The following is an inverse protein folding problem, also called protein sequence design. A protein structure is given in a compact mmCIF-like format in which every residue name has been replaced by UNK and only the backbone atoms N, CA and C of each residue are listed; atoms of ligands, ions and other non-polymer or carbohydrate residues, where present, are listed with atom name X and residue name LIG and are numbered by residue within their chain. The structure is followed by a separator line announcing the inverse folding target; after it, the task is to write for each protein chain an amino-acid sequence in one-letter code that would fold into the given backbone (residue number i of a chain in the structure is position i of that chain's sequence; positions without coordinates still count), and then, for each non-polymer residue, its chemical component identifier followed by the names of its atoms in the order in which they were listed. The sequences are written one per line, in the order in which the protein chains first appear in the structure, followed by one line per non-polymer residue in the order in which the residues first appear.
data_IF_925639960631
#
_entry.id   IF_925639960631
#
_cell.length_a   1.000
_cell.length_b   1.000
_cell.length_c   1.000
_cell.angle_alpha   90.00
_cell.angle_beta   90.00
_cell.angle_gamma   90.00
#
_symmetry.space_group_name_H-M   'P 1'
#
loop_
_entity.id
_entity.type
_entity.pdbx_description
1 polymer ?
#
# COMPACT_ATOMS: atom_id res chain seq x y z
N UNK A 1 -32.86 -2.82 -5.92
CA UNK A 1 -32.40 -4.23 -6.59
C UNK A 1 -31.45 -2.81 -7.47
N UNK A 2 -30.86 -1.58 -7.53
CA UNK A 2 -30.14 -0.73 -8.08
C UNK A 2 -28.75 -1.02 -7.48
N UNK A 3 -28.61 -1.03 -6.29
CA UNK A 3 -27.56 -0.13 -5.54
C UNK A 3 -26.41 -1.72 -5.83
N UNK A 4 -26.92 -2.81 -6.14
CA UNK A 4 -26.22 -4.04 -5.62
C UNK A 4 -25.24 -3.56 -7.27
N UNK A 5 -25.54 -3.35 -8.49
CA UNK A 5 -25.11 -3.24 -9.94
C UNK A 5 -24.32 -2.25 -9.76
N UNK A 6 -24.67 -0.85 -9.06
CA UNK A 6 -23.90 0.34 -9.27
C UNK A 6 -22.45 0.19 -8.39
N UNK A 7 -22.78 -0.55 -6.88
CA UNK A 7 -21.77 -0.97 -6.58
C UNK A 7 -20.45 -1.80 -6.72
N UNK A 8 -20.98 -2.82 -7.84
CA UNK A 8 -20.00 -3.89 -8.58
C UNK A 8 -19.60 -3.47 -10.10
N UNK A 9 -20.17 -2.42 -10.30
CA UNK A 9 -19.61 -1.08 -11.46
C UNK A 9 -18.31 -0.30 -11.03
N UNK A 10 -18.91 0.10 -9.91
CA UNK A 10 -17.97 0.85 -8.51
C UNK A 10 -16.42 0.41 -8.68
N UNK A 11 -17.08 -0.84 -8.11
CA UNK A 11 -15.94 -1.69 -7.73
C UNK A 11 -14.72 -2.85 -9.02
N UNK A 12 -15.82 -2.73 -9.87
CA UNK A 12 -14.61 -3.21 -11.07
C UNK A 12 -13.68 -2.27 -11.69
N UNK A 13 -14.73 -0.83 -11.66
CA UNK A 13 -13.86 0.52 -11.99
C UNK A 13 -13.24 0.89 -10.94
N UNK A 14 -12.59 0.66 -9.76
CA UNK A 14 -11.79 0.59 -9.18
C UNK A 14 -10.48 -0.09 -8.93
N UNK A 15 -10.97 -1.58 -9.26
CA UNK A 15 -10.27 -2.74 -9.64
C UNK A 15 -9.52 -2.44 -10.92
N UNK A 16 -9.86 -2.12 -11.87
CA UNK A 16 -9.81 -1.91 -13.26
C UNK A 16 -8.59 -0.80 -13.60
N UNK A 17 -8.79 0.16 -12.91
CA UNK A 17 -7.99 1.50 -12.22
C UNK A 17 -6.81 1.35 -11.80
N UNK A 18 -6.52 0.04 -11.08
CA UNK A 18 -5.01 -0.61 -10.27
C UNK A 18 -4.55 -1.48 -10.98
N UNK A 19 -5.78 -2.07 -12.04
CA UNK A 19 -5.03 -2.41 -13.05
C UNK A 19 -4.17 -1.36 -14.04
N UNK A 20 -4.79 -0.92 -14.30
CA UNK A 20 -3.93 0.66 -15.57
C UNK A 20 -3.17 1.48 -14.72
N UNK A 21 -3.42 1.72 -13.31
CA UNK A 21 -2.36 2.46 -12.62
C UNK A 21 -1.02 1.55 -12.77
N UNK A 22 -1.11 -0.05 -12.43
CA UNK A 22 0.39 -0.69 -12.43
C UNK A 22 1.16 -0.45 -13.94
N UNK A 23 0.65 -0.04 -14.76
CA UNK A 23 1.40 0.47 -16.03
C UNK A 23 1.56 2.29 -16.17
N UNK A 24 1.26 2.80 -15.19
CA UNK A 24 1.87 4.53 -15.05
C UNK A 24 2.38 4.33 -14.00
N UNK A 25 3.55 4.80 -14.04
CA UNK A 25 4.45 5.28 -12.32
C UNK A 25 3.88 6.75 -12.33
N UNK A 26 3.05 7.34 -11.44
CA UNK A 26 2.74 8.66 -11.54
C UNK A 26 1.55 9.41 -10.42
N UNK A 27 1.25 10.07 -9.79
CA UNK A 27 0.51 10.90 -8.75
C UNK A 27 -0.42 10.36 -9.14
N UNK A 28 -1.07 10.24 -10.30
CA UNK A 28 -2.73 10.09 -10.87
C UNK A 28 -2.85 8.11 -10.61
N UNK A 29 -2.08 7.32 -10.26
CA UNK A 29 -1.91 6.01 -9.31
C UNK A 29 -2.45 6.15 -7.81
N UNK A 30 -1.62 7.07 -7.34
CA UNK A 30 -2.18 7.27 -6.13
C UNK A 30 -3.79 7.51 -6.04
N UNK A 31 -4.42 8.53 -6.78
CA UNK A 31 -5.71 9.09 -6.61
C UNK A 31 -6.70 7.76 -6.92
N UNK A 32 -6.07 7.09 -7.89
CA UNK A 32 -6.72 5.57 -8.29
C UNK A 32 -6.72 4.85 -6.84
N UNK A 33 -5.50 4.35 -6.43
CA UNK A 33 -5.38 3.66 -5.03
C UNK A 33 -6.37 4.38 -4.10
N UNK A 34 -6.33 5.56 -3.56
CA UNK A 34 -6.85 6.29 -2.62
C UNK A 34 -8.68 5.90 -2.84
N UNK A 35 -9.47 5.87 -4.41
CA UNK A 35 -10.75 5.36 -4.74
C UNK A 35 -10.76 4.18 -4.31
N UNK A 36 -10.09 3.23 -4.66
CA UNK A 36 -10.08 1.56 -4.50
C UNK A 36 -10.48 1.62 -3.24
N UNK A 37 -9.27 2.14 -2.41
CA UNK A 37 -9.70 2.02 -0.57
C UNK A 37 -10.54 2.83 -0.18
N UNK A 38 -10.91 3.70 -0.83
CA UNK A 38 -12.52 4.52 -0.21
C UNK A 38 -13.59 3.41 -0.60
N UNK A 39 -13.48 3.03 -1.61
CA UNK A 39 -14.50 1.98 -1.80
C UNK A 39 -14.42 0.10 -1.25
N UNK A 40 -13.04 -0.03 -0.94
CA UNK A 40 -13.01 -1.43 -0.12
C UNK A 40 -11.17 -0.98 0.47
N UNK A 41 -11.60 -0.52 1.72
CA UNK A 41 -10.58 -0.30 2.98
C UNK A 41 -9.56 -1.41 2.95
N UNK A 42 -9.76 -2.74 2.62
CA UNK A 42 -9.47 -3.98 3.36
C UNK A 42 -8.73 -4.33 1.82
N UNK A 43 -8.62 -3.66 1.05
CA UNK A 43 -7.71 -3.99 -0.49
C UNK A 43 -6.69 -4.32 -0.38
N UNK A 44 -5.32 -4.85 0.28
CA UNK A 44 -4.13 -5.26 0.32
C UNK A 44 -3.42 -4.94 -0.72
N UNK A 45 -3.80 -5.16 -1.93
CA UNK A 45 -2.99 -4.83 -3.49
C UNK A 45 -2.91 -3.21 -3.67
N UNK A 46 -4.13 -2.42 -3.54
CA UNK A 46 -4.27 -1.48 -3.25
C UNK A 46 -3.19 -0.43 -2.73
N UNK A 47 -3.09 -1.09 -1.46
CA UNK A 47 -2.39 -0.59 -0.42
C UNK A 47 -0.96 -0.76 -0.40
N UNK A 48 -0.36 -2.03 -0.88
CA UNK A 48 1.02 -2.18 -1.47
C UNK A 48 1.15 -0.89 -2.71
N UNK A 49 0.34 -1.23 -3.65
CA UNK A 49 0.69 -0.50 -4.79
C UNK A 49 0.87 0.87 -4.15
N UNK A 50 -0.18 1.74 -3.59
CA UNK A 50 0.01 2.53 -3.23
C UNK A 50 1.60 3.41 -2.33
N UNK A 51 2.11 2.36 -1.40
CA UNK A 51 2.85 2.47 -0.78
C UNK A 51 3.90 2.53 -2.01
N UNK A 52 4.27 1.32 -3.12
CA UNK A 52 4.95 1.88 -4.27
C UNK A 52 4.92 3.02 -4.90
N UNK A 53 4.02 3.55 -5.32
CA UNK A 53 3.65 4.66 -6.20
C UNK A 53 4.45 5.83 -4.89
N UNK A 54 4.15 6.34 -3.55
CA UNK A 54 4.64 7.41 -2.96
C UNK A 54 6.34 7.39 -2.62
N UNK A 55 6.57 5.65 -2.66
CA UNK A 55 8.30 5.19 -3.00
C UNK A 55 9.11 5.69 -3.80
N UNK A 56 8.69 5.61 -5.11
CA UNK A 56 8.60 6.25 -6.55
C UNK A 56 8.91 7.34 -6.95
N UNK A 57 7.76 8.28 -6.05
CA UNK A 57 7.67 9.72 -6.53
C UNK A 57 9.06 10.31 -6.38
N UNK A 58 9.63 11.57 -7.05
CA UNK A 58 10.71 12.03 -7.46
C UNK A 58 11.73 12.42 -5.88
N UNK A 59 10.63 12.93 -5.09
CA UNK A 59 11.59 12.89 -3.57
C UNK A 59 12.18 11.63 -2.68
N UNK A 60 11.39 9.88 -3.26
CA UNK A 60 11.45 9.29 -2.87
C UNK A 60 10.68 9.31 -1.18
N UNK A 61 9.21 9.49 -1.25
CA UNK A 61 8.64 9.72 0.14
C UNK A 61 8.19 8.15 0.37
N UNK A 62 9.94 7.87 1.18
CA UNK A 62 9.97 6.29 1.54
C UNK A 62 9.59 6.38 2.92
N UNK A 63 8.99 7.62 3.52
CA UNK A 63 8.17 7.41 5.24
C UNK A 63 6.96 7.74 4.96
N UNK A 64 6.15 8.14 3.96
CA UNK A 64 4.92 8.13 3.79
C UNK A 64 4.28 7.12 3.35
N UNK A 65 5.37 5.98 2.34
CA UNK A 65 5.36 4.82 2.01
C UNK A 65 4.73 3.61 2.97
N UNK A 66 6.29 3.66 4.29
CA UNK A 66 5.95 2.97 5.86
C UNK A 66 4.31 2.30 5.89
N UNK A 67 3.81 3.26 6.60
CA UNK A 67 2.74 2.78 6.66
C UNK A 67 1.65 2.08 6.25
N UNK A 68 1.64 2.17 4.45
CA UNK A 68 0.70 1.78 3.82
C UNK A 68 1.13 0.42 3.67
N UNK A 69 2.34 -0.11 3.69
CA UNK A 69 2.94 -1.59 3.67
C UNK A 69 2.59 -2.14 4.84
N UNK A 70 2.93 -1.80 5.94
CA UNK A 70 2.45 -2.08 7.06
C UNK A 70 1.10 -2.51 7.36
N UNK A 71 0.00 -1.58 7.06
CA UNK A 71 -1.16 -1.82 6.94
C UNK A 71 -2.17 -3.11 5.65
N UNK A 72 -0.97 -2.99 5.05
CA UNK A 72 -1.22 -4.14 4.14
C UNK A 72 -0.54 -5.42 4.20
N UNK A 73 0.53 -5.41 5.66
CA UNK A 73 1.02 -6.98 6.02
C UNK A 73 0.04 -7.05 6.67
N UNK A 74 -0.53 -6.16 7.83
CA UNK A 74 -0.99 -6.22 9.10
C UNK A 74 -2.58 -6.97 8.41
N UNK A 75 -2.97 -6.82 7.32
CA UNK A 75 -4.31 -7.73 6.51
C UNK A 75 -3.99 -8.77 6.00
N UNK A 76 -2.90 -8.48 5.42
CA UNK A 76 -2.38 -10.04 4.76
C UNK A 76 -0.65 -10.20 5.15
N UNK A 77 -0.05 -10.71 6.26
CA UNK A 77 1.02 -11.58 6.68
C UNK A 77 1.96 -11.81 5.27
N UNK A 78 0.91 -12.83 4.61
CA UNK A 78 1.79 -13.39 3.42
C UNK A 78 2.10 -12.97 2.20
N UNK A 79 2.06 -11.11 2.19
CA UNK A 79 2.53 -10.97 1.26
C UNK A 79 3.61 -10.62 0.99
N UNK A 80 4.82 -11.25 0.87
CA UNK A 80 6.06 -11.01 0.65
C UNK A 80 6.81 -10.06 -0.30
N UNK A 81 6.11 -9.69 -1.02
CA UNK A 81 6.60 -8.60 -2.00
C UNK A 81 5.85 -7.05 -0.96
N UNK A 82 4.97 -7.13 -0.38
CA UNK A 82 5.17 -6.18 0.70
C UNK A 82 6.54 -5.68 1.84
N UNK A 83 6.37 -7.08 2.18
CA UNK A 83 7.97 -7.50 3.03
C UNK A 83 8.99 -6.35 2.61
N UNK A 84 9.18 -6.89 1.58
CA UNK A 84 10.58 -6.31 0.45
C UNK A 84 10.59 -5.01 0.25
N UNK A 85 9.45 -4.24 0.08
CA UNK A 85 9.16 -3.01 -0.15
C UNK A 85 8.79 -2.59 0.91
N UNK A 86 8.75 -2.75 2.23
CA UNK A 86 8.93 -2.50 3.89
C UNK A 86 10.68 -2.13 3.72
N UNK A 87 10.88 -2.55 3.59
CA UNK A 87 12.93 -2.87 3.77
C UNK A 87 13.34 -1.98 3.31
N UNK A 88 13.09 -1.95 1.95
CA UNK A 88 13.63 -0.98 0.80
C UNK A 88 13.02 0.32 1.54
N UNK A 89 12.35 0.29 1.44
CA UNK A 89 11.98 2.42 2.31
C UNK A 89 12.27 2.36 3.40
N UNK A 90 12.15 1.24 4.53
CA UNK A 90 12.93 1.38 6.03
C UNK A 90 14.47 2.05 5.30
N UNK A 91 14.96 1.40 4.57
CA UNK A 91 16.60 1.57 4.26
C UNK A 91 16.61 2.80 3.97
N UNK A 92 15.93 3.65 2.41
CA UNK A 92 16.05 4.80 2.09
C UNK A 92 15.42 5.41 3.20
N UNK A 93 14.72 5.16 4.40
CA UNK A 93 14.29 6.06 5.37
C UNK A 93 15.63 6.24 6.18
N UNK A 94 16.46 5.66 6.47
CA UNK A 94 17.42 5.59 7.23
C UNK A 94 16.97 4.89 8.53
N UNK A 95 15.89 4.03 8.56
CA UNK A 95 15.37 3.46 9.69
C UNK A 95 16.10 2.32 10.08
N UNK A 96 17.12 1.80 10.31
CA UNK A 96 17.77 0.51 10.15
C UNK A 96 17.64 0.21 11.43
N UNK A 97 17.29 0.42 12.78
CA UNK A 97 16.51 -0.32 14.30
C UNK A 97 14.74 -0.96 13.55
N UNK A 98 14.41 -0.78 12.75
CA UNK A 98 13.06 -1.30 12.11
C UNK A 98 13.44 -2.52 11.20
N UNK A 99 14.80 -2.69 10.67
CA UNK A 99 14.94 -2.94 9.78
C UNK A 99 14.98 -5.03 10.08
N UNK A 100 15.25 -5.14 11.39
CA UNK A 100 15.45 -5.87 12.33
C UNK A 100 14.05 -6.58 12.44
N UNK A 101 13.20 -5.47 12.89
CA UNK A 101 11.45 -6.46 13.01
C UNK A 101 10.55 -6.58 12.19
N UNK A 102 11.63 -5.71 11.13
CA UNK A 102 10.36 -6.13 9.03
C UNK A 102 11.77 -7.68 8.85
N UNK A 103 12.56 -8.27 9.14
CA UNK A 103 13.12 -9.32 8.86
C UNK A 103 12.48 -10.99 9.82
N UNK A 104 12.04 -10.12 10.60
CA UNK A 104 11.92 -10.63 12.18
C UNK A 104 10.19 -11.17 11.65
N UNK A 105 9.30 -10.27 11.02
CA UNK A 105 8.10 -10.46 10.32
C UNK A 105 7.36 -9.81 11.88
N UNK A 106 7.50 -9.10 12.53
CA UNK A 106 7.35 -8.39 14.09
C UNK A 106 6.12 -7.20 13.42
N UNK A 107 5.20 -7.60 12.83
CA UNK A 107 3.70 -6.50 12.57
C UNK A 107 3.26 -5.94 14.23
N UNK A 108 3.47 -5.99 15.05
CA UNK A 108 2.78 -5.09 16.04
C UNK A 108 4.01 -4.19 16.22
N UNK A 109 5.53 -4.10 16.42
CA UNK A 109 6.64 -3.37 16.67
C UNK A 109 6.24 -1.93 15.55
N UNK A 110 6.08 -2.97 14.48
CA UNK A 110 5.79 -1.88 12.96
C UNK A 110 4.95 -1.26 12.80
N UNK A 111 3.30 -1.75 13.33
CA UNK A 111 1.98 -1.09 13.58
C UNK A 111 2.02 -0.24 14.80
N UNK A 112 2.86 -0.48 16.08
CA UNK A 112 2.70 0.79 16.87
C UNK A 112 3.90 1.88 16.97
N UNK A 113 5.58 2.11 15.82
CA UNK A 113 6.32 2.90 15.17
C UNK A 113 5.26 3.76 13.87
N UNK A 114 4.46 2.84 13.39
CA UNK A 114 3.48 3.36 12.19
C UNK A 114 2.17 2.99 12.51
N UNK A 115 1.19 3.73 13.30
CA UNK A 115 -0.30 4.32 13.22
C UNK A 115 -0.77 4.46 11.86
N UNK A 116 -1.79 3.91 11.42
CA UNK A 116 -2.42 4.37 9.67
C UNK A 116 -3.52 5.30 10.10
#
# INVERSE_FOLDING_TARGET
MTYFFLFNRIIRFGISLVQQANSVQSADAISAYQQALDLKPNYVRALANMGISYANQDRGMYKESIPYYVRALAMNPKADNAWQYLRLSLSCASRQNLIQACEARNLDVLQKEFPL
#
